data_IF_932313823304
#
_entry.id   IF_932313823304
#
_cell.length_a   1.000
_cell.length_b   1.000
_cell.length_c   1.000
_cell.angle_alpha   90.00
_cell.angle_beta   90.00
_cell.angle_gamma   90.00
#
_symmetry.space_group_name_H-M   'P 1'
#
loop_
_entity.id
_entity.type
_entity.pdbx_description
1 polymer ?
#
# COMPACT_ATOMS: atom_id res chain seq x y z
N UNK A 1 2.63 15.10 25.77
CA UNK A 1 3.16 13.74 26.31
C UNK A 1 4.92 13.71 26.40
N UNK A 2 5.75 13.16 27.30
CA UNK A 2 6.96 13.21 27.67
C UNK A 2 7.86 12.58 26.39
N UNK A 3 9.07 13.46 26.09
CA UNK A 3 9.95 12.87 24.95
C UNK A 3 11.08 11.85 25.17
N UNK A 4 10.75 10.23 25.34
CA UNK A 4 11.23 9.33 25.86
C UNK A 4 12.65 9.39 24.74
N UNK A 5 13.90 8.86 24.74
CA UNK A 5 14.66 8.68 24.18
C UNK A 5 15.44 7.20 24.40
N UNK A 6 15.86 6.35 23.19
CA UNK A 6 16.11 5.08 23.83
C UNK A 6 17.77 5.87 24.71
N UNK A 7 18.42 6.05 24.15
CA UNK A 7 19.67 6.35 24.72
C UNK A 7 19.32 6.93 26.62
N UNK A 8 18.18 7.25 27.09
CA UNK A 8 17.88 7.59 28.40
C UNK A 8 17.22 6.20 28.88
N UNK A 9 16.83 4.72 28.35
CA UNK A 9 16.44 3.83 29.14
C UNK A 9 17.61 2.89 28.87
N UNK A 10 17.56 2.51 27.80
CA UNK A 10 18.36 1.11 27.62
C UNK A 10 19.60 0.93 27.80
N UNK A 11 20.31 1.11 29.15
CA UNK A 11 21.61 0.84 29.58
C UNK A 11 20.97 -0.26 30.84
N UNK A 12 22.36 -1.16 30.85
CA UNK A 12 22.25 -1.93 31.54
C UNK A 12 23.33 -1.71 32.58
N UNK A 13 23.19 -2.39 33.95
CA UNK A 13 23.96 -1.81 35.04
C UNK A 13 25.36 -2.68 35.11
N UNK A 14 25.40 -3.79 34.18
CA UNK A 14 27.14 -4.73 34.12
C UNK A 14 26.85 -3.79 32.41
N UNK A 15 28.33 -3.30 33.37
CA UNK A 15 29.12 -2.93 32.02
C UNK A 15 29.57 -3.42 30.55
N UNK A 16 29.83 -4.42 30.65
CA UNK A 16 29.68 -5.87 29.53
C UNK A 16 28.51 -6.60 29.03
N UNK A 17 27.45 -5.46 29.46
CA UNK A 17 26.36 -6.30 29.48
C UNK A 17 25.55 -5.73 28.09
N UNK A 18 25.13 -6.26 26.77
CA UNK A 18 24.76 -5.78 25.84
C UNK A 18 23.51 -5.36 25.57
N UNK A 19 21.95 -5.93 26.46
CA UNK A 19 21.04 -6.42 26.56
C UNK A 19 20.11 -5.16 25.87
N UNK A 20 19.95 -4.22 26.51
CA UNK A 20 19.75 -2.77 25.90
C UNK A 20 19.88 -2.63 24.30
N UNK A 21 21.18 -2.72 24.28
CA UNK A 21 21.77 -2.71 22.46
C UNK A 21 20.57 -3.71 22.01
N UNK A 22 21.22 -5.54 22.53
CA UNK A 22 20.37 -6.33 21.78
C UNK A 22 18.88 -5.96 21.46
N UNK A 23 17.51 -5.67 22.14
CA UNK A 23 16.84 -5.06 22.28
C UNK A 23 16.06 -4.34 21.42
N UNK A 24 17.38 -2.90 21.32
CA UNK A 24 16.94 -1.98 20.23
C UNK A 24 16.75 -2.80 18.44
N UNK A 25 18.48 -3.64 18.35
CA UNK A 25 18.46 -4.06 17.30
C UNK A 25 17.36 -5.28 16.55
N UNK A 26 16.78 -5.87 17.61
CA UNK A 26 15.53 -6.90 17.67
C UNK A 26 15.09 -6.19 17.28
N UNK A 27 14.25 -4.94 17.85
CA UNK A 27 13.23 -3.67 17.54
C UNK A 27 13.14 -2.92 16.14
N UNK A 28 14.22 -2.94 15.87
CA UNK A 28 14.35 -2.36 14.42
C UNK A 28 14.51 -3.54 13.31
N UNK A 29 14.98 -4.67 13.58
CA UNK A 29 15.28 -5.97 12.71
C UNK A 29 13.34 -6.27 12.35
N UNK A 30 12.57 -6.32 13.72
CA UNK A 30 11.26 -6.30 13.54
C UNK A 30 10.34 -5.37 12.96
N UNK A 31 10.57 -3.57 12.84
CA UNK A 31 10.22 -3.11 11.93
C UNK A 31 10.64 -3.16 10.65
N UNK A 32 11.97 -3.95 10.03
CA UNK A 32 12.09 -3.91 8.66
C UNK A 32 10.83 -5.21 8.49
N UNK A 33 10.77 -6.05 9.19
CA UNK A 33 9.85 -7.29 8.85
C UNK A 33 8.62 -6.45 8.24
N UNK A 34 7.82 -6.01 9.57
CA UNK A 34 6.54 -5.37 9.07
C UNK A 34 6.41 -4.71 8.02
N UNK A 35 7.65 -3.69 7.44
CA UNK A 35 7.56 -2.77 6.29
C UNK A 35 7.67 -4.04 5.25
N UNK A 36 8.55 -5.05 4.93
CA UNK A 36 8.04 -5.85 3.67
C UNK A 36 6.77 -6.68 4.17
N UNK A 37 6.07 -6.82 5.19
CA UNK A 37 4.66 -7.36 5.56
C UNK A 37 3.72 -5.90 4.58
N UNK A 38 3.58 -5.21 4.78
CA UNK A 38 3.01 -4.05 4.30
C UNK A 38 2.91 -3.62 3.01
N UNK A 39 4.34 -3.64 2.35
CA UNK A 39 4.90 -3.86 1.18
C UNK A 39 4.33 -4.66 0.01
N UNK A 40 4.33 -6.07 0.72
CA UNK A 40 3.50 -7.45 0.17
C UNK A 40 2.29 -7.28 0.19
N UNK A 41 1.30 -6.55 0.81
CA UNK A 41 0.20 -6.47 1.36
C UNK A 41 -0.45 -4.96 0.36
N UNK A 42 0.14 -4.61 0.03
CA UNK A 42 0.13 -3.10 -0.93
C UNK A 42 0.44 -3.90 -2.30
N UNK A 43 1.03 -4.68 -2.60
CA UNK A 43 1.17 -5.12 -3.77
C UNK A 43 -0.32 -6.32 -3.94
N UNK A 44 -0.54 -6.98 -3.39
CA UNK A 44 -1.62 -8.12 -3.42
C UNK A 44 -3.03 -7.22 -3.54
N UNK A 45 -3.04 -6.14 -2.56
CA UNK A 45 -4.29 -5.35 -3.23
C UNK A 45 -4.44 -4.54 -4.21
N UNK A 46 -3.17 -4.28 -4.87
CA UNK A 46 -2.93 -3.03 -5.92
C UNK A 46 -3.58 -3.97 -7.08
N UNK A 47 -3.26 -5.21 -7.19
CA UNK A 47 -3.60 -6.87 -8.28
C UNK A 47 -5.37 -6.93 -7.95
N UNK A 48 -5.70 -7.01 -6.46
CA UNK A 48 -6.91 -7.51 -6.54
C UNK A 48 -7.70 -5.96 -7.25
N UNK A 49 -7.25 -4.70 -7.10
CA UNK A 49 -8.09 -3.61 -7.25
C UNK A 49 -7.85 -3.28 -8.93
N UNK A 50 -6.82 -3.94 -9.53
CA UNK A 50 -6.54 -3.57 -11.49
C UNK A 50 -7.34 -4.68 -11.83
N UNK A 51 -7.67 -5.81 -11.22
CA UNK A 51 -8.53 -7.16 -11.91
C UNK A 51 -10.07 -6.39 -11.77
N UNK A 52 -10.33 -5.98 -10.72
CA UNK A 52 -11.94 -5.43 -10.59
C UNK A 52 -11.90 -3.94 -11.60
N UNK A 53 -10.85 -3.14 -11.51
CA UNK A 53 -11.00 -2.14 -12.48
C UNK A 53 -11.25 -2.60 -14.28
N UNK A 54 -10.19 -3.78 -14.69
CA UNK A 54 -10.59 -4.41 -15.79
C UNK A 54 -12.02 -4.75 -15.75
N UNK A 55 -12.09 -5.61 -14.79
CA UNK A 55 -13.72 -6.30 -14.79
C UNK A 55 -14.77 -5.54 -15.46
N UNK A 56 -14.68 -4.13 -14.33
CA UNK A 56 -15.35 -3.27 -14.74
C UNK A 56 -15.49 -2.34 -15.89
N UNK A 57 -13.97 -2.02 -16.49
CA UNK A 57 -13.95 -1.78 -18.17
C UNK A 57 -14.36 -2.75 -18.86
N UNK A 58 -14.29 -3.87 -18.56
CA UNK A 58 -14.70 -4.81 -19.59
C UNK A 58 -16.82 -4.84 -19.67
N UNK A 59 -17.07 -4.61 -18.62
CA UNK A 59 -18.23 -4.67 -18.59
C UNK A 59 -19.39 -3.13 -18.90
N UNK A 60 -18.47 -2.10 -18.99
CA UNK A 60 -19.07 -1.01 -19.14
C UNK A 60 -18.97 -0.59 -20.92
N UNK A 61 -18.15 -1.58 -21.60
CA UNK A 61 -18.05 -1.59 -22.84
C UNK A 61 -19.69 -2.45 -23.71
N UNK A 62 -20.17 -3.50 -22.93
CA UNK A 62 -20.92 -4.50 -23.00
C UNK A 62 -22.23 -3.80 -23.38
N UNK A 63 -23.16 -4.57 -24.47
CA UNK A 63 -24.56 -4.04 -24.62
C UNK A 63 -25.33 -3.82 -23.53
N UNK A 64 -25.80 -3.04 -23.53
CA UNK A 64 -26.94 -2.58 -22.33
C UNK A 64 -28.33 -1.83 -22.97
N UNK A 65 -29.26 -2.11 -23.09
CA UNK A 65 -30.65 -1.58 -23.41
C UNK A 65 -30.28 -1.62 -24.51
N UNK A 66 -30.25 -2.74 -25.39
CA UNK A 66 -30.58 -2.82 -27.10
C UNK A 66 -31.56 -1.72 -27.79
N UNK A 67 -32.63 -2.36 -27.14
CA UNK A 67 -34.03 -2.12 -27.84
C UNK A 67 -34.47 -0.72 -27.28
N UNK A 68 -34.08 -0.23 -26.03
CA UNK A 68 -34.25 0.80 -25.51
C UNK A 68 -34.33 2.39 -26.32
N UNK A 69 -35.38 3.26 -25.67
CA UNK A 69 -35.30 4.25 -26.48
C UNK A 69 -35.33 5.64 -25.71
N UNK A 70 -35.19 6.75 -26.37
CA UNK A 70 -35.58 8.35 -25.80
C UNK A 70 -34.87 8.41 -24.73
N UNK A 71 -35.32 8.60 -23.46
CA UNK A 71 -35.09 8.66 -22.19
C UNK A 71 -34.26 7.82 -21.30
N UNK A 72 -34.97 6.60 -21.58
CA UNK A 72 -34.39 5.41 -20.80
C UNK A 72 -32.77 4.97 -21.46
N UNK A 73 -32.93 5.31 -22.81
CA UNK A 73 -31.65 5.00 -23.68
C UNK A 73 -30.44 5.89 -22.76
N UNK A 74 -30.83 6.83 -22.92
CA UNK A 74 -29.98 8.19 -22.70
C UNK A 74 -29.57 7.68 -20.86
N UNK A 75 -30.13 7.08 -19.89
CA UNK A 75 -30.26 6.65 -18.73
C UNK A 75 -29.37 5.61 -18.81
N UNK A 76 -29.26 4.90 -19.54
CA UNK A 76 -28.54 3.42 -19.74
C UNK A 76 -26.81 3.77 -20.20
N UNK A 77 -27.15 4.93 -21.29
CA UNK A 77 -25.69 5.46 -21.48
C UNK A 77 -24.52 6.40 -20.89
N UNK A 78 -25.85 7.04 -19.68
CA UNK A 78 -24.95 7.53 -18.44
C UNK A 78 -24.48 6.60 -17.66
N UNK A 79 -25.39 5.48 -17.49
CA UNK A 79 -25.08 4.65 -16.59
C UNK A 79 -24.21 3.70 -17.09
N UNK A 80 -23.53 3.70 -18.40
CA UNK A 80 -22.38 2.55 -18.55
C UNK A 80 -21.12 3.93 -18.25
N UNK A 81 -21.50 4.99 -18.37
CA UNK A 81 -20.42 5.93 -18.41
C UNK A 81 -19.60 5.94 -17.38
N UNK A 82 -20.59 5.90 -16.16
CA UNK A 82 -20.26 6.16 -14.62
C UNK A 82 -19.54 4.47 -14.36
N UNK A 83 -20.03 3.77 -15.32
CA UNK A 83 -19.15 2.53 -14.71
C UNK A 83 -17.74 2.25 -15.27
N UNK A 84 -17.62 3.08 -16.64
CA UNK A 84 -16.25 2.85 -17.00
C UNK A 84 -15.47 4.51 -16.03
N UNK A 85 -15.99 5.36 -15.64
CA UNK A 85 -15.29 6.30 -14.27
C UNK A 85 -14.83 5.17 -13.21
N UNK A 86 -16.31 4.82 -12.99
CA UNK A 86 -15.99 3.94 -11.86
C UNK A 86 -14.06 3.17 -11.59
N UNK A 87 -14.50 2.09 -12.93
CA UNK A 87 -13.33 1.51 -12.81
C UNK A 87 -12.16 2.12 -13.14
N UNK A 88 -11.56 3.21 -13.99
CA UNK A 88 -10.42 4.24 -13.95
C UNK A 88 -10.32 4.73 -12.67
N UNK A 89 -11.02 5.06 -12.13
CA UNK A 89 -10.75 5.52 -10.65
C UNK A 89 -10.03 4.13 -9.65
N UNK A 90 -10.55 2.77 -9.94
CA UNK A 90 -9.94 1.81 -9.19
C UNK A 90 -8.35 1.37 -9.96
N UNK A 91 -8.31 2.06 -11.34
CA UNK A 91 -7.29 1.26 -12.26
C UNK A 91 -6.31 2.53 -11.56
N UNK A 92 -6.14 4.07 -11.18
CA UNK A 92 -5.51 4.98 -10.91
C UNK A 92 -5.27 4.40 -9.17
N UNK A 93 -6.06 4.15 -8.25
CA UNK A 93 -6.00 3.88 -6.99
C UNK A 93 -4.97 2.60 -6.69
N UNK A 94 -5.22 1.71 -8.12
CA UNK A 94 -4.01 0.33 -7.82
C UNK A 94 -2.73 0.75 -8.02
N UNK A 95 -2.52 1.51 -9.29
CA UNK A 95 -1.04 2.48 -9.38
C UNK A 95 -0.61 3.24 -8.12
N UNK A 96 -1.59 4.23 -7.27
CA UNK A 96 -0.77 4.56 -6.42
C UNK A 96 -0.76 3.59 -5.52
N UNK A 97 -1.12 2.70 -5.05
CA UNK A 97 -0.40 1.46 -3.89
C UNK A 97 0.41 0.83 -4.52
N UNK A 98 0.65 0.98 -6.05
CA UNK A 98 2.21 0.55 -6.52
C UNK A 98 3.35 1.24 -6.05
N UNK A 99 3.02 2.74 -6.08
CA UNK A 99 3.91 3.25 -5.80
C UNK A 99 4.35 4.10 -4.21
N UNK A 100 3.28 3.94 -3.34
CA UNK A 100 3.60 3.67 -2.09
C UNK A 100 3.85 2.49 -1.48
N UNK A 101 4.23 0.92 -2.29
CA UNK A 101 4.64 0.00 -2.08
C UNK A 101 6.15 0.15 -2.40
N UNK A 102 6.57 0.52 -3.66
CA UNK A 102 8.11 1.24 -4.07
C UNK A 102 8.59 2.10 -2.92
N UNK A 103 7.65 3.44 -2.46
CA UNK A 103 8.36 4.09 -1.56
C UNK A 103 9.08 3.52 -0.21
N UNK A 104 7.76 2.03 0.38
CA UNK A 104 8.54 1.86 1.68
C UNK A 104 9.69 0.58 1.38
N UNK A 105 10.09 0.03 -0.06
CA UNK A 105 10.82 -0.74 -0.62
C UNK A 105 12.18 0.10 -0.40
N UNK A 106 12.10 1.55 -1.16
CA UNK A 106 13.63 2.25 -1.25
C UNK A 106 13.31 2.78 0.67
N UNK A 107 12.72 3.28 1.34
CA UNK A 107 12.45 3.21 2.84
C UNK A 107 13.27 1.84 3.97
N UNK A 108 13.08 0.85 3.47
CA UNK A 108 13.49 -0.35 3.94
C UNK A 108 15.10 -0.45 3.48
N UNK A 109 15.71 0.07 2.09
CA UNK A 109 16.71 -0.08 1.77
C UNK A 109 18.07 0.98 2.20
N UNK A 110 17.69 2.32 2.09
CA UNK A 110 18.02 3.70 3.00
C UNK A 110 18.30 3.06 4.41
N UNK A 111 17.28 2.38 4.75
CA UNK A 111 17.23 2.28 6.79
C UNK A 111 18.50 0.95 6.24
N UNK A 112 18.34 0.17 5.78
CA UNK A 112 19.70 -1.12 5.71
C UNK A 112 21.25 -0.79 6.13
N UNK A 113 21.41 0.15 4.80
CA UNK A 113 22.51 1.39 4.28
C UNK A 113 22.83 2.37 5.94
N UNK A 114 22.19 2.36 6.59
CA UNK A 114 22.28 3.68 7.60
C UNK A 114 23.06 2.62 8.65
N UNK A 115 22.22 1.09 9.00
CA UNK A 115 22.76 0.38 9.87
C UNK A 115 24.46 -0.29 9.79
N UNK A 116 24.43 -0.07 8.45
CA UNK A 116 25.67 -1.14 7.75
C UNK A 116 27.34 0.13 7.77
N UNK A 117 27.03 1.71 8.43
CA UNK A 117 27.57 1.99 8.17
C UNK A 117 28.26 2.91 9.89
N UNK A 118 27.11 2.19 10.61
CA UNK A 118 27.86 2.09 12.07
C UNK A 118 28.23 1.00 12.89
#
# INVERSE_FOLDING_TARGET
MKNLRFKDFFWNSDLTCTGGYDVIIQYLNDGKRTCKEVEDFLKARASIEEKYAKDLLGLSKKVCGHNEMNTLKRSLDVFKLQTEHVSLSHLQLAQSMREEAKKLEEFKGKAKRLQEKD
#
